data_IF_103072583697
#
_entry.id   IF_103072583697
#
_cell.length_a   1.000
_cell.length_b   1.000
_cell.length_c   1.000
_cell.angle_alpha   90.00
_cell.angle_beta   90.00
_cell.angle_gamma   90.00
#
_symmetry.space_group_name_H-M   'P 1'
#
loop_
_entity.id
_entity.type
_entity.pdbx_description
1 polymer ?
#
# COMPACT_ATOMS: atom_id res chain seq x y z
N UNK A 1 -18.80 -14.43 5.86
CA UNK A 1 -17.96 -13.61 4.82
C UNK A 1 -16.33 -13.67 5.88
N UNK A 2 -15.40 -14.70 6.01
CA UNK A 2 -14.62 -14.47 6.80
C UNK A 2 -13.13 -13.13 6.14
N UNK A 3 -12.18 -12.77 7.36
CA UNK A 3 -11.97 -11.56 6.58
C UNK A 3 -11.16 -11.98 5.61
N UNK A 4 -10.31 -13.27 5.82
CA UNK A 4 -9.20 -13.64 4.77
C UNK A 4 -9.75 -13.89 3.21
N UNK A 5 -11.50 -14.28 3.05
CA UNK A 5 -12.05 -14.11 1.92
C UNK A 5 -12.37 -13.03 1.24
N UNK A 6 -12.32 -11.83 2.18
CA UNK A 6 -12.11 -10.03 2.07
C UNK A 6 -10.79 -10.14 1.09
N UNK A 7 -9.24 -10.12 1.64
CA UNK A 7 -7.99 -9.53 0.96
C UNK A 7 -7.83 -10.62 -0.27
N UNK A 8 -8.61 -11.45 -0.65
CA UNK A 8 -8.26 -11.97 -2.10
C UNK A 8 -9.14 -11.46 -3.02
N UNK A 9 -10.45 -10.80 -3.29
CA UNK A 9 -10.74 -10.37 -3.43
C UNK A 9 -10.49 -8.66 -3.88
N UNK A 10 -9.23 -8.08 -3.13
CA UNK A 10 -8.38 -6.81 -3.37
C UNK A 10 -8.05 -6.69 -4.24
N UNK A 11 -8.14 -6.47 -5.51
CA UNK A 11 -6.94 -6.19 -6.89
C UNK A 11 -6.50 -5.02 -6.75
N UNK A 12 -7.02 -4.02 -5.86
CA UNK A 12 -6.73 -3.13 -6.06
C UNK A 12 -6.14 -2.00 -4.82
N UNK A 13 -5.62 -0.98 -4.68
CA UNK A 13 -5.57 -0.02 -3.82
C UNK A 13 -6.96 0.17 -3.59
N UNK A 14 -7.77 1.10 -3.54
CA UNK A 14 -8.79 1.37 -3.11
C UNK A 14 -10.00 0.20 -2.79
N UNK A 15 -9.65 -1.03 -3.13
CA UNK A 15 -10.83 -2.39 -2.61
C UNK A 15 -10.08 -2.48 -1.00
N UNK A 16 -8.96 -2.36 -1.34
CA UNK A 16 -8.03 -2.82 0.08
C UNK A 16 -8.57 -1.50 1.35
N UNK A 17 -8.11 -0.28 0.96
CA UNK A 17 -8.65 0.81 1.94
C UNK A 17 -10.31 0.87 2.00
N UNK A 18 -10.71 0.65 1.77
CA UNK A 18 -12.20 -0.33 1.83
C UNK A 18 -12.61 -0.78 2.89
N UNK A 19 -11.82 -1.87 2.63
CA UNK A 19 -12.04 -2.99 3.95
C UNK A 19 -11.61 -2.25 5.07
N UNK A 20 -10.71 -1.47 5.74
CA UNK A 20 -10.13 -0.64 6.91
C UNK A 20 -11.18 0.03 7.57
N UNK A 21 -11.20 0.03 8.85
CA UNK A 21 -11.59 1.08 9.52
C UNK A 21 -11.61 2.45 9.31
N UNK A 22 -12.76 3.30 9.47
CA UNK A 22 -12.72 4.73 9.74
C UNK A 22 -11.94 5.51 10.31
N UNK A 23 -11.67 4.86 11.52
CA UNK A 23 -10.44 5.73 12.17
C UNK A 23 -8.68 4.96 11.38
N UNK A 24 -9.14 3.92 11.05
CA UNK A 24 -7.34 4.24 10.26
C UNK A 24 -7.26 4.17 8.92
N UNK A 25 -8.34 4.58 8.10
CA UNK A 25 -8.13 5.60 7.25
C UNK A 25 -7.82 7.18 7.31
N UNK A 26 -8.78 7.22 8.86
CA UNK A 26 -8.53 9.19 9.45
C UNK A 26 -7.09 9.16 9.68
N UNK A 27 -6.55 8.66 10.35
CA UNK A 27 -4.90 8.37 10.23
C UNK A 27 -4.19 8.31 9.88
N UNK A 28 -4.62 7.73 8.62
CA UNK A 28 -3.83 7.44 7.20
C UNK A 28 -3.47 8.40 6.08
N UNK A 29 -4.47 9.61 6.67
CA UNK A 29 -4.40 10.46 5.92
C UNK A 29 -3.73 11.56 6.52
N UNK A 30 -3.11 11.59 7.94
CA UNK A 30 -1.78 12.28 8.32
C UNK A 30 -0.88 12.66 7.64
N UNK A 31 -0.38 10.99 6.41
CA UNK A 31 1.05 10.88 5.86
C UNK A 31 0.35 11.67 4.66
N UNK A 32 1.75 12.35 3.72
CA UNK A 32 1.01 13.38 2.82
C UNK A 32 1.58 12.07 1.90
N UNK A 33 2.59 11.46 1.95
CA UNK A 33 2.76 10.14 0.84
C UNK A 33 1.32 9.78 0.66
N UNK A 34 0.73 8.91 1.53
CA UNK A 34 -0.45 8.30 1.47
C UNK A 34 -1.60 8.81 0.89
N UNK A 35 -1.72 10.18 1.23
CA UNK A 35 -2.75 11.10 0.51
C UNK A 35 -1.94 11.33 -1.44
N UNK A 36 -0.73 11.40 -1.50
CA UNK A 36 -0.76 11.26 -2.84
C UNK A 36 -0.93 9.93 -3.37
N UNK A 37 -0.41 8.94 -2.73
CA UNK A 37 -0.81 8.07 -3.45
C UNK A 37 -1.98 7.45 -3.98
N UNK A 38 -2.88 7.60 -2.89
CA UNK A 38 -4.50 7.53 -2.90
C UNK A 38 -5.08 8.64 -4.06
N UNK A 39 -4.18 9.93 -4.03
CA UNK A 39 -5.06 10.47 -5.07
C UNK A 39 -4.71 10.49 -6.40
N UNK A 40 -3.27 9.71 -6.62
CA UNK A 40 -2.38 8.99 -7.91
C UNK A 40 -3.84 8.15 -8.61
N UNK A 41 -4.41 7.23 -7.64
CA UNK A 41 -4.50 6.09 -8.08
C UNK A 41 -5.95 6.23 -8.32
N UNK A 42 -6.81 7.46 -8.04
CA UNK A 42 -8.27 7.83 -8.38
C UNK A 42 -8.83 7.91 -9.99
N UNK A 43 -9.54 7.56 -10.29
CA UNK A 43 -10.51 7.73 -11.66
C UNK A 43 -10.07 8.94 -12.08
N UNK A 44 -9.67 9.52 -13.08
CA UNK A 44 -9.41 11.35 -13.87
C UNK A 44 -10.80 11.61 -13.20
N UNK A 45 -12.20 11.10 -13.69
CA UNK A 45 -13.10 12.21 -13.02
C UNK A 45 -13.03 12.59 -11.77
N UNK A 46 -12.98 11.71 -11.27
CA UNK A 46 -12.27 11.73 -9.41
C UNK A 46 -11.25 12.86 -8.82
N UNK A 47 -10.09 12.73 -9.76
CA UNK A 47 -9.22 13.50 -9.13
C UNK A 47 -8.94 14.30 -9.97
N UNK A 48 -9.78 15.22 -11.10
CA UNK A 48 -10.16 16.50 -11.30
C UNK A 48 -10.83 17.49 -10.16
N UNK A 49 -12.23 16.57 -9.48
CA UNK A 49 -13.64 17.10 -8.52
C UNK A 49 -12.35 17.42 -7.16
N UNK A 50 -11.12 16.43 -6.58
CA UNK A 50 -10.44 16.59 -5.65
C UNK A 50 -9.50 18.18 -5.91
N UNK A 51 -9.02 17.88 -6.97
CA UNK A 51 -8.21 19.27 -7.89
C UNK A 51 -8.91 20.89 -7.86
N UNK A 52 -10.43 20.49 -8.13
CA UNK A 52 -10.98 21.83 -8.63
C UNK A 52 -11.75 22.23 -6.88
N UNK A 53 -11.57 21.63 -5.75
CA UNK A 53 -12.28 22.06 -4.79
C UNK A 53 -10.96 21.63 -3.34
N UNK A 54 -9.73 21.50 -3.99
CA UNK A 54 -7.99 21.35 -3.06
C UNK A 54 -8.37 22.64 -2.22
N UNK A 55 -8.30 23.83 -2.88
CA UNK A 55 -8.22 25.08 -2.47
C UNK A 55 -9.40 26.13 -1.93
N UNK A 56 -10.33 25.15 -1.97
CA UNK A 56 -11.32 25.97 -1.10
C UNK A 56 -11.90 25.37 -0.31
N UNK A 57 -11.69 25.95 1.46
CA UNK A 57 -12.04 25.69 2.22
C UNK A 57 -13.14 25.63 2.72
N UNK A 58 -14.68 25.80 2.24
CA UNK A 58 -15.71 26.01 2.58
C UNK A 58 -16.52 24.60 1.57
N UNK A 59 -17.43 24.22 2.05
CA UNK A 59 -18.45 23.06 1.31
C UNK A 59 -18.81 23.34 0.26
N UNK A 60 -19.20 22.70 -1.34
CA UNK A 60 -19.47 23.38 -2.35
C UNK A 60 -20.70 22.34 -2.61
N UNK A 61 -21.80 23.78 -2.96
CA UNK A 61 -23.04 22.87 -3.25
C UNK A 61 -23.02 21.96 -4.20
N UNK A 62 -23.86 20.59 -3.67
CA UNK A 62 -24.32 19.00 -4.26
C UNK A 62 -24.58 19.94 -6.07
N UNK A 63 -25.54 20.98 -6.38
CA UNK A 63 -25.97 21.22 -7.82
C UNK A 63 -24.88 21.77 -8.21
N UNK A 64 -23.70 22.79 -7.40
CA UNK A 64 -22.37 22.99 -8.35
C UNK A 64 -21.39 21.85 -8.71
N UNK A 65 -21.37 20.96 -7.76
CA UNK A 65 -20.95 20.38 -8.25
C UNK A 65 -21.41 19.38 -9.60
N UNK A 66 -22.51 19.08 -9.36
CA UNK A 66 -23.35 18.73 -10.44
C UNK A 66 -23.53 19.20 -11.91
N UNK A 67 -23.13 20.29 -12.03
CA UNK A 67 -23.12 20.77 -13.26
C UNK A 67 -22.06 21.04 -14.15
N UNK A 68 -20.60 20.08 -13.20
CA UNK A 68 -19.23 20.14 -13.47
C UNK A 68 -19.20 19.13 -15.20
N UNK A 69 -19.87 18.01 -14.72
CA UNK A 69 -20.22 17.20 -15.63
C UNK A 69 -21.59 17.06 -16.60
N UNK A 70 -21.43 16.59 -17.94
CA UNK A 70 -22.64 16.45 -18.75
C UNK A 70 -23.98 15.97 -17.80
N UNK A 71 -25.13 15.85 -18.38
CA UNK A 71 -25.97 15.16 -18.45
C UNK A 71 -25.73 13.78 -18.42
N UNK A 72 -25.15 13.04 -19.46
CA UNK A 72 -25.37 11.89 -19.85
C UNK A 72 -24.22 11.20 -18.80
N UNK A 73 -22.92 11.72 -18.39
CA UNK A 73 -22.31 11.50 -17.28
C UNK A 73 -22.62 11.28 -15.90
N UNK A 74 -23.85 11.10 -15.79
CA UNK A 74 -24.66 11.27 -14.49
C UNK A 74 -24.44 10.01 -13.42
N UNK A 75 -24.22 8.93 -14.13
CA UNK A 75 -23.59 7.49 -13.44
C UNK A 75 -22.64 7.95 -12.93
N UNK A 76 -21.22 8.11 -13.95
CA UNK A 76 -20.15 8.37 -13.83
C UNK A 76 -19.41 9.16 -12.21
N UNK A 77 -20.80 10.40 -12.11
CA UNK A 77 -20.48 11.12 -10.91
C UNK A 77 -21.20 10.12 -9.71
N UNK A 78 -22.26 9.54 -9.78
CA UNK A 78 -23.18 8.80 -8.66
C UNK A 78 -21.94 7.57 -8.08
N UNK A 79 -20.83 7.10 -8.87
CA UNK A 79 -19.89 5.85 -8.74
C UNK A 79 -18.59 7.21 -8.31
N UNK A 80 -18.64 8.23 -8.40
CA UNK A 80 -17.12 9.14 -7.69
C UNK A 80 -17.59 9.58 -6.17
N UNK A 81 -19.26 9.91 -5.83
CA UNK A 81 -19.05 10.18 -5.10
C UNK A 81 -19.50 9.52 -4.28
N UNK A 82 -19.78 8.16 -4.67
CA UNK A 82 -19.89 6.60 -3.64
C UNK A 82 -18.44 6.89 -2.94
N UNK A 83 -17.76 6.29 -4.16
CA UNK A 83 -16.04 6.01 -4.27
C UNK A 83 -15.42 6.94 -3.30
N UNK A 84 -14.83 8.50 -2.92
CA UNK A 84 -14.95 9.44 -2.62
C UNK A 84 -15.74 9.48 -1.48
N UNK A 85 -16.71 9.17 -0.77
CA UNK A 85 -17.42 8.73 0.09
C UNK A 85 -16.73 7.15 1.22
N UNK A 86 -16.73 6.35 0.48
CA UNK A 86 -16.46 5.48 1.02
C UNK A 86 -14.92 5.71 1.41
N UNK A 87 -14.02 6.16 0.82
CA UNK A 87 -12.72 6.20 1.09
C UNK A 87 -12.44 7.34 2.27
N UNK A 88 -13.63 7.99 2.24
CA UNK A 88 -13.79 9.27 3.32
C UNK A 88 -12.81 10.48 2.66
N UNK A 89 -12.74 10.79 1.65
CA UNK A 89 -11.81 11.68 1.02
C UNK A 89 -12.08 13.19 1.17
N UNK A 90 -13.87 12.89 1.37
CA UNK A 90 -15.30 14.29 1.33
C UNK A 90 -15.96 13.82 2.64
N UNK A 91 -16.55 14.40 3.24
CA UNK A 91 -18.26 14.11 3.70
C UNK A 91 -18.98 15.22 3.10
N UNK A 92 -20.35 14.58 3.11
CA UNK A 92 -21.57 15.35 2.91
C UNK A 92 -22.13 16.63 4.23
N UNK A 93 -22.30 17.72 4.47
CA UNK A 93 -22.26 18.53 5.28
C UNK A 93 -23.59 19.37 4.67
N UNK A 94 -24.73 19.80 5.62
CA UNK A 94 -25.36 20.96 5.69
C UNK A 94 -25.10 22.47 5.85
N UNK A 95 -25.07 23.57 5.12
CA UNK A 95 -24.80 24.47 4.53
C UNK A 95 -25.86 25.63 5.08
N UNK A 96 -25.89 26.87 5.12
CA UNK A 96 -26.91 27.57 5.34
C UNK A 96 -27.65 27.77 4.13
N UNK A 97 -29.13 27.67 4.75
CA UNK A 97 -30.15 27.45 3.78
C UNK A 97 -30.67 26.35 3.69
N UNK A 98 -30.21 24.99 4.53
CA UNK A 98 -30.89 23.74 4.26
C UNK A 98 -30.15 22.93 3.23
N UNK A 99 -29.22 23.73 2.49
CA UNK A 99 -28.31 23.40 1.22
C UNK A 99 -27.33 22.01 1.82
N UNK A 100 -27.54 21.19 1.09
CA UNK A 100 -26.32 19.68 1.25
C UNK A 100 -25.27 20.52 0.01
N UNK A 101 -24.49 20.01 0.60
CA UNK A 101 -22.94 20.47 0.06
C UNK A 101 -21.85 19.10 0.31
N UNK A 102 -20.46 19.18 -0.45
CA UNK A 102 -19.97 18.68 -0.13
C UNK A 102 -18.12 19.15 0.88
N UNK A 103 -17.64 18.88 1.60
CA UNK A 103 -16.70 19.40 2.09
C UNK A 103 -15.39 18.43 2.18
N UNK A 104 -14.39 18.37 1.49
CA UNK A 104 -13.41 17.57 1.82
C UNK A 104 -12.33 17.70 2.55
N UNK A 105 -12.34 15.86 3.29
CA UNK A 105 -11.28 15.90 4.07
C UNK A 105 -10.02 17.18 4.58
N UNK A 106 -10.05 17.57 6.12
CA UNK A 106 -9.69 18.68 6.26
C UNK A 106 -8.03 18.23 6.47
N UNK A 107 -7.90 17.00 6.93
CA UNK A 107 -6.71 16.26 7.22
C UNK A 107 -5.89 15.99 5.71
N UNK A 108 -6.83 15.10 4.77
CA UNK A 108 -6.63 15.00 3.56
C UNK A 108 -6.37 16.15 2.52
N UNK A 109 -7.11 17.40 2.71
CA UNK A 109 -7.17 18.84 1.92
C UNK A 109 -5.47 19.19 2.38
N UNK A 110 -5.21 19.24 3.56
CA UNK A 110 -3.96 20.07 4.21
C UNK A 110 -2.66 18.91 3.42
N UNK A 111 -2.51 17.40 3.94
CA UNK A 111 -1.39 16.32 3.52
C UNK A 111 -1.08 16.68 1.91
N UNK A 112 -1.98 16.41 0.88
CA UNK A 112 -2.25 16.33 -0.49
C UNK A 112 -1.58 17.80 -1.26
N UNK A 113 -2.15 18.86 -0.19
CA UNK A 113 -1.10 20.38 -0.90
C UNK A 113 0.26 20.38 -0.38
N UNK A 114 -0.04 19.92 0.56
CA UNK A 114 2.17 19.49 1.09
C UNK A 114 2.10 19.01 0.21
N UNK A 115 2.20 17.35 0.04
CA UNK A 115 2.93 16.73 -1.11
C UNK A 115 3.15 17.44 -2.65
N UNK A 116 1.59 17.89 -2.93
CA UNK A 116 1.90 18.84 -4.33
C UNK A 116 2.65 19.59 -4.47
N UNK A 117 2.40 20.49 -3.42
CA UNK A 117 3.18 22.14 -3.80
C UNK A 117 4.24 21.96 -3.20
N UNK A 118 4.99 21.00 -2.27
CA UNK A 118 6.03 21.07 -1.40
C UNK A 118 5.34 21.82 -0.28
N UNK A 119 6.30 22.20 0.61
CA UNK A 119 6.46 22.90 2.14
C UNK A 119 5.93 21.82 3.49
N UNK A 120 5.80 22.19 4.56
CA UNK A 120 5.70 21.41 5.93
C UNK A 120 6.89 20.18 5.90
N UNK A 121 6.23 19.54 6.46
CA UNK A 121 7.23 18.13 7.15
C UNK A 121 8.00 17.49 5.85
N UNK A 122 9.07 17.17 5.82
CA UNK A 122 9.65 15.79 4.45
C UNK A 122 8.63 14.60 4.68
N UNK A 123 8.36 14.10 3.74
CA UNK A 123 7.55 13.20 3.45
C UNK A 123 8.11 11.74 2.45
N UNK A 124 9.06 12.47 2.00
CA UNK A 124 9.80 11.43 0.96
C UNK A 124 10.95 10.69 2.13
N UNK A 125 11.65 9.80 1.28
CA UNK A 125 12.46 9.16 1.90
C UNK A 125 13.93 9.77 1.39
N UNK A 126 14.68 10.45 2.40
CA UNK A 126 16.25 11.42 2.01
C UNK A 126 16.95 10.07 1.46
N UNK A 127 17.95 10.68 0.07
CA UNK A 127 19.12 10.20 -0.29
C UNK A 127 19.91 9.89 0.84
N UNK A 128 20.76 9.38 1.09
CA UNK A 128 21.72 9.15 2.08
C UNK A 128 22.70 10.56 1.97
N UNK A 129 23.75 10.62 3.16
CA UNK A 129 24.44 11.78 2.59
C UNK A 129 25.43 11.59 2.37
N UNK A 130 26.25 9.91 2.18
CA UNK A 130 27.37 9.80 1.67
C UNK A 130 26.53 8.93 0.12
N UNK A 131 27.49 9.19 -1.39
CA UNK A 131 26.78 8.02 -2.32
C UNK A 131 27.85 6.79 -1.94
N UNK A 132 27.23 5.79 -1.80
CA UNK A 132 27.53 4.15 -1.84
C UNK A 132 28.41 4.21 -3.12
N UNK A 133 29.78 3.91 -3.12
CA UNK A 133 30.54 3.60 -4.47
C UNK A 133 29.99 1.92 -4.68
N UNK A 134 29.30 1.48 -4.21
CA UNK A 134 29.07 0.30 -4.18
C UNK A 134 27.69 -0.06 -4.62
N UNK A 135 27.32 1.01 -5.07
CA UNK A 135 25.44 1.27 -5.28
C UNK A 135 25.20 -0.12 -6.36
N UNK A 136 23.80 -1.25 -5.94
CA UNK A 136 24.07 -1.72 -7.21
C UNK A 136 23.00 -1.54 -8.18
N UNK A 137 23.45 -1.74 -9.49
CA UNK A 137 22.43 -1.93 -10.49
C UNK A 137 20.71 -2.26 -10.84
N UNK A 138 20.29 -1.87 -11.18
CA UNK A 138 18.80 -2.45 -11.38
C UNK A 138 18.57 -3.42 -11.55
N UNK A 139 19.49 -4.25 -12.75
CA UNK A 139 19.97 -5.54 -12.91
C UNK A 139 20.09 -6.74 -11.90
N UNK A 140 20.84 -6.41 -11.04
CA UNK A 140 21.17 -7.32 -9.71
C UNK A 140 20.13 -6.90 -8.95
N UNK A 141 19.14 -5.95 -8.09
CA UNK A 141 18.65 -5.86 -7.59
C UNK A 141 17.49 -7.04 -8.45
N UNK A 142 16.63 -6.21 -9.83
CA UNK A 142 15.69 -7.52 -10.21
C UNK A 142 16.26 -8.79 -10.08
N UNK A 143 17.46 -9.48 -10.18
CA UNK A 143 17.86 -10.77 -9.81
C UNK A 143 17.84 -10.94 -8.27
N UNK A 144 18.25 -10.02 -7.70
CA UNK A 144 17.66 -10.58 -6.09
C UNK A 144 16.29 -10.60 -5.61
N UNK A 145 15.60 -10.02 -6.09
CA UNK A 145 13.98 -10.19 -5.75
C UNK A 145 13.47 -11.32 -6.57
N UNK A 146 13.72 -11.54 -7.48
CA UNK A 146 13.36 -12.66 -8.52
C UNK A 146 13.61 -13.84 -7.34
N UNK A 147 15.01 -14.05 -7.07
CA UNK A 147 15.21 -15.21 -6.41
C UNK A 147 14.99 -14.93 -5.09
N UNK A 148 14.95 -14.21 -4.58
CA UNK A 148 14.34 -14.15 -3.34
C UNK A 148 12.54 -14.25 -3.01
N UNK A 149 12.30 -14.39 -3.99
CA UNK A 149 10.77 -14.74 -4.72
C UNK A 149 10.23 -15.83 -5.01
N UNK A 150 11.35 -16.47 -5.60
CA UNK A 150 11.32 -17.54 -6.53
C UNK A 150 11.81 -18.58 -4.87
N UNK A 151 12.12 -18.35 -3.87
CA UNK A 151 12.31 -19.29 -2.47
C UNK A 151 10.90 -19.44 -2.29
N UNK A 152 10.43 -18.45 -2.11
CA UNK A 152 9.14 -18.91 -1.43
C UNK A 152 7.94 -19.55 -2.29
N UNK A 153 8.18 -19.43 -3.52
CA UNK A 153 7.08 -20.58 -4.41
C UNK A 153 7.86 -21.92 -4.88
N UNK A 154 9.28 -22.07 -4.38
CA UNK A 154 9.97 -23.53 -4.21
C UNK A 154 9.75 -23.82 -3.16
N UNK A 155 9.45 -23.63 -2.07
CA UNK A 155 9.09 -24.05 -0.90
C UNK A 155 7.86 -24.70 -0.96
N UNK A 156 7.13 -23.78 -1.40
CA UNK A 156 5.28 -24.24 -1.73
C UNK A 156 5.01 -25.56 -2.02
N UNK A 157 5.99 -25.67 -3.62
CA UNK A 157 5.90 -26.87 -4.00
C UNK A 157 6.94 -28.14 -3.14
N UNK A 158 7.16 -27.62 -2.19
CA UNK A 158 7.82 -28.83 -1.61
C UNK A 158 9.78 -29.15 -1.54
N UNK A 159 10.29 -28.10 -2.75
CA UNK A 159 11.59 -28.20 -3.27
C UNK A 159 12.49 -28.02 -1.94
N UNK A 160 13.31 -28.63 -2.10
CA UNK A 160 14.03 -28.73 -0.77
C UNK A 160 16.04 -28.28 -1.39
N UNK A 161 15.97 -27.46 -2.79
CA UNK A 161 17.18 -27.07 -3.36
C UNK A 161 17.43 -25.57 -2.87
N UNK A 162 16.63 -24.94 -2.39
CA UNK A 162 16.46 -23.68 -2.03
C UNK A 162 17.11 -23.41 -0.85
N UNK A 163 16.66 -21.83 0.07
CA UNK A 163 17.42 -21.67 1.07
C UNK A 163 16.17 -21.56 1.79
N UNK A 164 16.41 -22.14 3.28
CA UNK A 164 15.08 -21.91 4.27
C UNK A 164 14.75 -20.67 4.32
N UNK A 165 13.32 -20.38 3.98
CA UNK A 165 12.32 -19.42 4.17
C UNK A 165 12.23 -18.44 5.75
N UNK A 166 12.10 -17.37 5.58
CA UNK A 166 11.93 -16.73 7.38
C UNK A 166 10.57 -17.97 8.01
N UNK A 167 10.43 -17.53 9.22
CA UNK A 167 9.89 -18.69 10.25
C UNK A 167 8.73 -17.41 9.83
N UNK A 168 8.79 -15.85 9.68
CA UNK A 168 7.64 -14.79 9.18
C UNK A 168 7.11 -15.33 7.79
N UNK A 169 7.95 -15.57 6.70
CA UNK A 169 7.05 -15.93 5.60
C UNK A 169 6.09 -17.28 5.89
N UNK A 170 6.82 -18.64 6.68
CA UNK A 170 5.82 -19.60 6.52
C UNK A 170 4.39 -19.20 7.54
N UNK A 171 5.02 -18.29 8.30
CA UNK A 171 3.22 -18.19 9.47
C UNK A 171 2.44 -17.49 8.46
N UNK A 172 3.11 -16.40 7.24
CA UNK A 172 1.77 -15.55 6.50
C UNK A 172 1.18 -16.50 5.60
N UNK A 173 1.82 -17.36 4.91
CA UNK A 173 1.58 -18.89 3.83
C UNK A 173 0.47 -19.87 4.73
N UNK A 174 0.55 -19.93 6.06
CA UNK A 174 -0.21 -20.57 7.08
C UNK A 174 -1.47 -19.78 7.31
N UNK A 175 -1.41 -18.03 7.54
CA UNK A 175 -2.15 -17.46 7.94
C UNK A 175 -3.13 -17.50 6.27
N UNK A 176 -2.52 -16.82 5.25
CA UNK A 176 -3.54 -17.12 4.13
C UNK A 176 -4.22 -18.05 3.73
N UNK A 177 -3.90 -19.66 4.36
CA UNK A 177 -4.50 -20.71 4.01
C UNK A 177 -3.75 -21.22 3.07
N UNK A 178 -3.08 -20.62 2.17
CA UNK A 178 -1.85 -20.92 1.48
C UNK A 178 -1.18 -22.67 1.05
N UNK A 179 -0.73 -22.58 2.72
CA UNK A 179 -0.19 -23.91 3.05
C UNK A 179 -0.58 -24.34 4.15
N UNK A 180 -0.83 -25.58 4.71
CA UNK A 180 -0.97 -26.25 6.15
C UNK A 180 -0.60 -27.09 6.35
N UNK A 181 -0.81 -27.21 7.92
CA UNK A 181 0.05 -28.51 8.36
C UNK A 181 -1.18 -29.66 8.37
N UNK A 182 -0.79 -31.12 8.04
CA UNK A 182 -1.59 -32.25 8.05
C UNK A 182 -1.55 -32.71 9.44
N UNK A 183 -2.21 -32.85 10.38
CA UNK A 183 -2.61 -33.77 11.87
C UNK A 183 -1.86 -35.10 11.59
N UNK A 184 -0.26 -35.07 12.13
CA UNK A 184 0.28 -35.90 12.53
C UNK A 184 1.63 -36.05 11.55
N UNK A 185 1.52 -34.93 10.78
CA UNK A 185 2.76 -35.12 9.40
C UNK A 185 3.30 -33.23 10.24
N UNK A 186 4.90 -33.41 10.30
CA UNK A 186 6.00 -32.01 10.90
C UNK A 186 5.99 -31.50 9.88
N UNK A 187 5.60 -31.64 7.85
CA UNK A 187 5.82 -30.83 7.04
C UNK A 187 4.35 -30.14 6.62
N UNK A 188 4.67 -28.96 6.13
CA UNK A 188 3.64 -28.48 4.96
C UNK A 188 3.16 -28.74 4.32
N UNK A 189 1.91 -28.88 3.74
CA UNK A 189 1.36 -29.13 2.47
C UNK A 189 0.73 -27.91 1.72
N UNK A 190 0.81 -28.02 0.56
CA UNK A 190 0.10 -26.87 -0.41
C UNK A 190 -1.29 -26.95 -0.61
N UNK A 191 -2.46 -26.20 -0.69
CA UNK A 191 -3.61 -26.06 -0.40
C UNK A 191 -4.14 -25.90 -1.89
N UNK A 192 -5.43 -25.76 -1.75
CA UNK A 192 -6.27 -25.62 -3.24
C UNK A 192 -5.74 -23.92 -3.43
N UNK A 193 -5.78 -23.35 -2.55
CA UNK A 193 -5.99 -21.73 -2.63
C UNK A 193 -4.18 -21.00 -2.95
N UNK A 194 -3.67 -22.21 -2.08
CA UNK A 194 -2.40 -22.17 -2.31
C UNK A 194 -1.71 -22.64 -3.85
N UNK A 195 -2.62 -23.46 -4.68
CA UNK A 195 -2.08 -23.83 -5.99
C UNK A 195 -2.43 -22.77 -6.97
N UNK A 196 -3.92 -22.47 -6.61
CA UNK A 196 -4.76 -20.76 -7.22
C UNK A 196 -3.74 -19.88 -7.02
N UNK A 197 -3.19 -19.53 -6.10
CA UNK A 197 -1.74 -18.30 -5.77
C UNK A 197 -0.68 -18.73 -6.60
N UNK A 198 -0.44 -20.24 -6.75
CA UNK A 198 1.09 -20.45 -7.66
C UNK A 198 0.20 -19.90 -9.49
N UNK A 199 -0.62 -20.03 -9.76
CA UNK A 199 -0.90 -19.91 -11.02
C UNK A 199 -1.41 -18.39 -11.76
N UNK A 200 -0.87 -17.16 -10.17
CA UNK A 200 -1.30 -16.07 -10.55
C UNK A 200 -0.21 -15.36 -11.19
N UNK A 201 -0.08 -13.93 -11.89
CA UNK A 201 1.40 -13.35 -11.90
C UNK A 201 2.37 -12.98 -11.01
N UNK A 202 3.17 -12.72 -10.86
CA UNK A 202 4.15 -12.55 -9.87
C UNK A 202 3.69 -11.31 -9.10
N UNK A 203 3.15 -10.51 -9.73
CA UNK A 203 3.05 -8.74 -9.32
C UNK A 203 1.33 -9.03 -8.33
N UNK A 204 0.76 -10.01 -9.08
CA UNK A 204 -0.54 -10.59 -8.30
C UNK A 204 -0.19 -11.13 -6.91
N UNK A 205 1.00 -12.44 -7.11
CA UNK A 205 0.80 -13.08 -5.81
C UNK A 205 1.82 -11.91 -4.80
N UNK A 206 2.74 -11.16 -5.14
CA UNK A 206 3.26 -10.45 -4.39
C UNK A 206 2.26 -9.03 -3.25
N UNK A 207 1.14 -8.88 -4.29
CA UNK A 207 0.50 -7.74 -3.80
C UNK A 207 -0.26 -8.71 -2.93
N UNK A 208 -0.83 -9.92 -3.37
CA UNK A 208 -1.59 -10.73 -2.41
C UNK A 208 -0.91 -11.06 -1.08
N UNK A 209 0.17 -11.66 -0.87
CA UNK A 209 0.97 -11.90 0.13
C UNK A 209 1.16 -10.75 1.17
N UNK A 210 1.88 -9.21 0.51
CA UNK A 210 1.63 -8.56 1.09
C UNK A 210 0.73 -7.95 2.03
N UNK A 211 -0.55 -8.21 1.17
CA UNK A 211 -2.13 -7.99 2.11
C UNK A 211 -2.26 -8.81 3.10
N UNK A 212 -1.77 -10.10 3.14
CA UNK A 212 -1.62 -11.09 4.38
C UNK A 212 -0.41 -10.90 5.28
N UNK A 213 0.88 -10.16 5.12
CA UNK A 213 0.99 -9.55 5.78
C UNK A 213 0.98 -8.44 6.54
N UNK A 214 0.15 -7.43 6.17
CA UNK A 214 -0.80 -6.53 7.14
C UNK A 214 -1.57 -6.65 7.79
N UNK A 215 -1.98 -7.81 7.08
CA UNK A 215 -3.52 -8.31 8.18
C UNK A 215 -2.85 -9.01 9.52
N UNK A 216 -1.89 -9.15 9.49
CA UNK A 216 -0.79 -10.07 10.77
C UNK A 216 -0.06 -8.46 11.54
N UNK A 217 0.59 -7.54 10.69
CA UNK A 217 0.82 -6.53 11.15
C UNK A 217 0.82 -6.20 12.85
N UNK A 218 -0.48 -6.14 12.98
CA UNK A 218 -0.69 -5.71 15.21
C UNK A 218 -0.36 -7.06 15.70
N UNK A 219 -0.41 -8.54 15.54
CA UNK A 219 -0.19 -9.57 15.97
C UNK A 219 1.30 -9.73 15.78
N UNK A 220 2.09 -8.70 15.17
CA UNK A 220 3.56 -8.89 15.05
C UNK A 220 4.10 -7.59 16.16
N UNK A 221 3.35 -6.70 16.91
CA UNK A 221 3.83 -5.55 17.15
C UNK A 221 3.59 -4.28 16.74
N UNK A 222 3.62 -4.27 15.41
CA UNK A 222 3.62 -3.43 14.31
C UNK A 222 2.01 -2.54 13.93
N UNK A 223 2.76 -0.96 13.74
CA UNK A 223 1.31 -0.07 13.55
C UNK A 223 1.24 -0.56 12.07
N UNK A 224 0.13 -0.92 11.66
CA UNK A 224 -0.11 -1.10 10.68
C UNK A 224 -0.23 -0.10 9.39
N UNK A 225 -0.75 1.67 10.12
CA UNK A 225 -0.86 3.02 9.54
C UNK A 225 0.81 2.99 9.31
N UNK A 226 1.38 3.02 9.67
CA UNK A 226 3.49 3.26 9.78
C UNK A 226 3.48 2.38 8.56
N UNK A 227 3.78 0.77 9.02
CA UNK A 227 3.65 0.02 7.89
C UNK A 227 3.13 0.58 6.37
N UNK A 228 1.91 1.17 6.35
CA UNK A 228 1.25 1.42 4.91
C UNK A 228 1.34 2.64 4.64
N UNK A 229 1.91 3.95 5.77
CA UNK A 229 2.78 4.85 5.22
C UNK A 229 4.16 4.99 4.66
N UNK A 230 4.73 3.65 4.91
CA UNK A 230 6.60 3.61 4.50
C UNK A 230 5.92 2.66 3.02
N UNK A 231 5.34 2.19 2.77
CA UNK A 231 4.52 1.43 1.41
C UNK A 231 4.68 2.63 0.70
N UNK A 232 3.87 3.17 0.81
CA UNK A 232 3.21 4.16 0.46
C UNK A 232 4.47 5.57 -0.14
N UNK A 233 5.55 5.82 1.13
CA UNK A 233 6.75 6.31 0.15
C UNK A 233 7.38 5.61 -0.22
N UNK A 234 7.47 4.15 -0.35
CA UNK A 234 8.78 3.67 -1.01
C UNK A 234 7.56 3.53 -3.05
N UNK A 235 6.58 3.65 -2.90
CA UNK A 235 5.92 3.69 -4.30
C UNK A 235 6.30 5.19 -4.80
N UNK A 236 6.52 6.49 -4.38
CA UNK A 236 7.64 7.61 -4.62
C UNK A 236 9.05 7.48 -4.94
N UNK A 237 9.87 6.71 -4.82
CA UNK A 237 11.29 6.61 -4.77
C UNK A 237 11.81 5.91 -6.17
N UNK A 238 12.98 6.18 -6.14
CA UNK A 238 13.01 5.89 -7.76
C UNK A 238 14.05 4.48 -7.27
N UNK A 239 13.75 3.98 -8.53
CA UNK A 239 14.35 2.66 -8.24
C UNK A 239 16.02 2.34 -8.61
N UNK A 240 16.65 1.56 -8.06
CA UNK A 240 18.55 1.51 -7.88
C UNK A 240 18.97 3.31 -6.84
N UNK A 241 18.15 3.74 -6.36
CA UNK A 241 18.54 4.48 -5.83
C UNK A 241 18.48 4.64 -4.05
N UNK A 242 19.77 4.62 -3.53
CA UNK A 242 19.56 4.20 -1.73
C UNK A 242 19.09 5.24 -1.00
N UNK A 243 18.32 4.96 0.21
CA UNK A 243 18.16 6.28 1.07
C UNK A 243 18.45 5.83 2.34
N UNK A 244 18.20 6.59 3.15
CA UNK A 244 18.68 6.48 4.64
C UNK A 244 17.09 5.88 5.42
N UNK A 245 17.94 5.05 6.49
CA UNK A 245 16.86 4.23 7.07
C UNK A 245 17.18 5.44 8.91
N UNK A 246 18.16 6.27 8.90
CA UNK A 246 18.54 6.64 10.10
C UNK A 246 17.06 7.01 11.19
N UNK A 247 16.51 7.55 10.48
CA UNK A 247 15.26 8.56 11.11
C UNK A 247 13.76 7.47 11.62
N UNK A 248 14.19 5.86 11.26
CA UNK A 248 13.36 4.71 10.89
C UNK A 248 12.80 4.16 12.54
N UNK A 249 11.70 4.15 12.80
CA UNK A 249 11.52 3.34 14.49
C UNK A 249 11.40 2.15 13.99
N UNK A 250 11.93 1.78 15.34
CA UNK A 250 12.07 0.05 15.67
C UNK A 250 11.09 -0.42 15.12
N UNK A 251 9.95 -0.45 14.85
CA UNK A 251 8.63 -1.40 14.33
C UNK A 251 9.13 -0.82 12.83
N UNK A 252 9.29 0.10 11.75
CA UNK A 252 9.60 0.33 10.54
C UNK A 252 11.24 -0.55 10.23
N UNK A 253 12.18 -0.50 11.20
CA UNK A 253 13.10 -0.94 10.98
C UNK A 253 12.80 -2.60 10.85
N UNK A 254 12.19 -3.71 11.86
CA UNK A 254 11.80 -4.67 11.41
C UNK A 254 10.95 -5.00 10.20
N UNK A 255 10.00 -4.01 10.03
CA UNK A 255 8.89 -4.31 8.56
C UNK A 255 9.86 -4.11 7.44
N UNK A 256 11.07 -3.10 7.55
CA UNK A 256 11.82 -2.87 6.59
C UNK A 256 12.92 -4.45 6.24
N UNK A 257 13.03 -5.25 7.66
CA UNK A 257 13.83 -6.37 7.76
C UNK A 257 13.17 -7.44 6.83
N UNK A 258 11.75 -7.84 7.05
CA UNK A 258 10.88 -8.90 6.16
C UNK A 258 10.35 -8.20 4.90
N UNK A 259 10.63 -7.19 4.79
CA UNK A 259 10.69 -6.74 3.10
C UNK A 259 11.95 -7.17 2.16
N UNK A 260 13.13 -7.01 3.06
CA UNK A 260 13.97 -7.69 2.42
C UNK A 260 14.06 -9.00 2.48
N UNK A 261 13.63 -9.60 3.29
CA UNK A 261 13.38 -11.10 3.04
C UNK A 261 12.70 -11.76 2.06
N UNK A 262 11.61 -11.10 1.47
CA UNK A 262 10.53 -11.07 0.54
C UNK A 262 11.33 -10.70 -0.67
N UNK A 263 12.50 -9.99 -0.85
CA UNK A 263 12.70 -9.50 -2.09
C UNK A 263 11.71 -8.12 -2.24
N UNK A 264 11.66 -7.54 -1.62
CA UNK A 264 10.74 -6.31 -1.79
C UNK A 264 11.77 -4.52 -2.06
N UNK A 265 12.85 -5.14 -0.67
CA UNK A 265 13.92 -4.08 -0.51
C UNK A 265 15.17 -4.39 -0.40
N UNK A 266 16.29 -4.43 -0.60
CA UNK A 266 17.37 -4.71 -0.88
C UNK A 266 17.73 -3.84 0.02
N UNK A 267 18.80 -4.57 1.05
CA UNK A 267 19.67 -3.99 2.44
C UNK A 267 21.21 -4.23 2.98
N UNK A 268 21.73 -3.25 2.39
CA UNK A 268 23.67 -3.77 3.62
C UNK A 268 23.52 -4.21 4.55
N UNK A 269 23.94 -4.85 5.28
CA UNK A 269 24.99 -5.20 6.33
C UNK A 269 25.46 -3.94 7.27
N UNK A 270 25.73 -2.66 6.82
CA UNK A 270 26.67 -2.02 7.02
C UNK A 270 26.49 -0.61 6.87
N UNK A 271 25.49 -0.45 5.95
CA UNK A 271 25.07 0.83 6.09
C UNK A 271 23.71 0.19 5.69
N UNK A 272 22.13 0.99 5.97
CA UNK A 272 21.02 0.94 5.98
C UNK A 272 20.90 1.88 5.01
N UNK A 273 20.95 1.55 3.46
CA UNK A 273 20.56 1.95 2.85
C UNK A 273 19.52 1.06 1.88
N UNK A 274 18.41 2.05 1.54
CA UNK A 274 17.07 1.07 1.38
C UNK A 274 17.10 0.97 -0.53
N UNK A 275 16.22 -0.21 -1.30
CA UNK A 275 16.55 0.29 -2.10
C UNK A 275 14.94 -0.64 -2.73
N UNK A 276 14.06 0.01 -3.95
CA UNK A 276 12.96 -0.25 -3.94
C UNK A 276 12.90 -0.77 -5.40
N UNK A 277 11.83 -2.14 -5.18
CA UNK A 277 11.05 -2.80 -6.36
C UNK A 277 9.72 -1.25 -6.58
N UNK A 278 9.93 -1.77 -7.83
CA UNK A 278 8.73 -1.53 -8.80
C UNK A 278 7.68 -2.29 -8.61
N UNK A 279 6.55 -1.58 -8.28
CA UNK A 279 5.29 -2.33 -8.28
C UNK A 279 4.10 -2.63 -9.63
N UNK A 280 4.65 -2.20 -10.27
CA UNK A 280 3.97 -2.14 -11.94
C UNK A 280 4.88 -1.58 -13.04
N UNK A 281 4.49 -2.24 -14.32
CA UNK A 281 4.44 -1.88 -15.56
C UNK A 281 2.78 -1.31 -15.46
#
# INVERSE_FOLDING_TARGET
>A
MSVQQRTLDCKDLHSYLKTLTATVLDRLYNHPATCLAVFRELPELSRLYIMRILFVDQAVPKAIMGSWVSPNSAKELEDIVKLLTELRLWQEVEMQGGLKGWLLNPTFRRNLKGALLGGGNEWSMKPPTDADPKARGIAILDEYAMGRWECVLHFMVGSHQHEVISSDALQILQHAGLMKKEPGENQLTITRDGFQFLLMDTSAQVWYFLLQYLDTATARGLDLIDCLGFLFQLSFSTLGQDYSTDSMSDGLQKFLQHLREFGLVYQRKVVTHCITFKFSD
#
